data_IF_455804067763
#
_entry.id   IF_455804067763
#
_cell.length_a   1.000
_cell.length_b   1.000
_cell.length_c   1.000
_cell.angle_alpha   90.00
_cell.angle_beta   90.00
_cell.angle_gamma   90.00
#
_symmetry.space_group_name_H-M   'P 1'
#
loop_
_entity.id
_entity.type
_entity.pdbx_description
1 polymer ?
#
# COMPACT_ATOMS: atom_id res chain seq x y z
N UNK A 1 -0.14 -16.79 -6.36
CA UNK A 1 -0.18 -15.82 -8.02
C UNK A 1 -0.80 -14.63 -7.99
N UNK A 2 -1.81 -13.84 -7.06
CA UNK A 2 -1.47 -12.76 -7.08
C UNK A 2 -0.60 -11.80 -6.86
N UNK A 3 0.26 -12.03 -6.47
CA UNK A 3 1.56 -11.49 -5.69
C UNK A 3 2.82 -11.72 -7.01
N UNK A 4 3.25 -12.61 -7.61
CA UNK A 4 3.48 -13.24 -8.52
C UNK A 4 3.27 -12.23 -10.08
N UNK A 5 1.77 -12.12 -10.33
CA UNK A 5 1.39 -11.41 -10.87
C UNK A 5 1.76 -9.70 -11.24
N UNK A 6 1.48 -9.61 -10.11
CA UNK A 6 1.73 -7.85 -9.74
C UNK A 6 3.10 -7.79 -9.66
N UNK A 7 4.23 -8.28 -9.33
CA UNK A 7 5.78 -8.72 -9.57
C UNK A 7 5.99 -8.12 -10.88
N UNK A 8 5.51 -9.39 -11.89
CA UNK A 8 5.60 -9.16 -13.63
C UNK A 8 5.06 -8.14 -13.81
N UNK A 9 3.89 -7.49 -13.77
CA UNK A 9 3.08 -6.31 -14.34
C UNK A 9 3.97 -5.07 -13.98
N UNK A 10 4.60 -5.01 -12.51
CA UNK A 10 5.46 -3.59 -11.77
C UNK A 10 6.59 -3.75 -13.05
N UNK A 11 7.52 -5.11 -12.94
CA UNK A 11 8.84 -5.25 -13.16
C UNK A 11 8.82 -4.88 -15.21
N UNK A 12 7.53 -4.99 -15.35
CA UNK A 12 7.18 -4.46 -17.18
C UNK A 12 7.36 -2.80 -17.17
N UNK A 13 6.78 -2.51 -15.89
CA UNK A 13 6.30 -0.81 -15.61
C UNK A 13 7.51 -0.27 -15.70
N UNK A 14 8.19 -0.73 -14.89
CA UNK A 14 9.78 0.15 -14.24
C UNK A 14 10.85 -0.14 -14.80
N UNK A 15 10.79 -0.90 -15.96
CA UNK A 15 11.79 -1.68 -16.59
C UNK A 15 12.59 -1.99 -16.23
N UNK A 16 12.83 -2.05 -14.60
CA UNK A 16 13.32 -2.58 -13.52
C UNK A 16 13.12 -3.67 -12.37
N UNK A 17 13.81 -4.85 -12.20
CA UNK A 17 13.58 -6.17 -11.20
C UNK A 17 13.73 -4.86 -9.99
N UNK A 18 14.51 -4.39 -9.63
CA UNK A 18 14.67 -3.81 -8.12
C UNK A 18 13.17 -2.82 -7.74
N UNK A 19 12.96 -1.91 -8.44
CA UNK A 19 11.76 -1.22 -7.90
C UNK A 19 10.62 -2.00 -7.37
N UNK A 20 9.79 -3.04 -8.09
CA UNK A 20 9.07 -3.94 -7.89
C UNK A 20 9.04 -4.96 -6.59
N UNK A 21 10.43 -4.80 -6.36
CA UNK A 21 10.59 -5.92 -5.10
C UNK A 21 10.28 -4.95 -4.06
N UNK A 22 11.06 -3.31 -3.53
CA UNK A 22 10.77 -2.96 -2.63
C UNK A 22 9.16 -2.37 -2.39
N UNK A 23 8.45 -2.56 -3.48
CA UNK A 23 7.29 -2.34 -3.39
C UNK A 23 6.64 -3.84 -2.43
N UNK A 24 6.96 -4.69 -3.28
CA UNK A 24 6.30 -6.23 -2.36
C UNK A 24 6.92 -6.47 -1.09
N UNK A 25 8.29 -5.76 -0.42
CA UNK A 25 8.37 -5.99 0.66
C UNK A 25 7.58 -5.54 1.73
N UNK A 26 6.24 -3.98 1.05
CA UNK A 26 5.65 -3.76 2.05
C UNK A 26 4.30 -4.38 2.35
N UNK A 27 4.07 -5.75 1.13
CA UNK A 27 2.85 -6.73 1.60
C UNK A 27 2.65 -6.98 2.70
N UNK A 28 3.92 -7.92 3.26
CA UNK A 28 3.81 -8.72 4.22
C UNK A 28 3.26 -8.03 5.68
N UNK A 29 3.94 -6.89 5.81
CA UNK A 29 3.54 -5.40 6.58
C UNK A 29 2.08 -5.01 6.82
N UNK A 30 1.98 -5.02 5.24
CA UNK A 30 0.24 -4.93 5.16
C UNK A 30 -0.58 -5.34 5.47
N UNK A 31 -0.58 -6.97 5.17
CA UNK A 31 -0.95 -8.09 5.99
C UNK A 31 -1.15 -8.12 7.48
N UNK A 32 0.33 -8.07 7.95
CA UNK A 32 -0.36 -7.86 9.29
C UNK A 32 -0.79 -7.30 9.98
N UNK A 33 -1.07 -5.92 9.34
CA UNK A 33 -1.96 -4.28 10.15
C UNK A 33 -3.30 -5.36 9.36
N UNK A 34 -3.33 -5.76 8.60
CA UNK A 34 -4.87 -6.53 7.89
C UNK A 34 -5.41 -7.06 8.92
N UNK A 35 -4.43 -8.38 9.69
CA UNK A 35 -4.82 -9.14 10.68
C UNK A 35 -4.84 -8.60 11.87
N UNK A 36 -3.83 -7.50 11.57
CA UNK A 36 -4.25 -6.92 13.12
C UNK A 36 -5.46 -6.23 13.65
N UNK A 37 -6.30 -5.95 12.72
CA UNK A 37 -7.20 -5.10 12.47
C UNK A 37 -9.03 -6.59 12.54
N UNK A 38 -8.33 -7.37 12.21
CA UNK A 38 -9.40 -8.43 12.20
C UNK A 38 -9.27 -8.85 13.76
N UNK A 39 -8.13 -8.96 14.13
CA UNK A 39 -7.86 -9.52 15.07
C UNK A 39 -8.85 -8.40 16.47
N UNK A 40 -8.53 -7.53 16.65
CA UNK A 40 -9.03 -6.13 17.55
C UNK A 40 -10.85 -6.23 17.47
N UNK A 41 -10.80 -6.50 16.23
CA UNK A 41 -12.51 -6.13 15.93
C UNK A 41 -13.65 -7.55 16.19
N UNK A 42 -12.46 -8.65 16.45
CA UNK A 42 -12.98 -10.04 16.59
C UNK A 42 -13.63 -10.77 15.55
N UNK A 43 -13.35 -9.88 14.22
CA UNK A 43 -13.99 -10.85 13.12
C UNK A 43 -13.31 -11.80 12.33
N UNK A 44 -13.74 -13.11 11.99
CA UNK A 44 -13.06 -14.28 11.17
C UNK A 44 -12.38 -13.86 9.71
N UNK A 45 -11.39 -14.91 9.70
CA UNK A 45 -10.49 -14.47 8.55
C UNK A 45 -11.68 -16.02 7.44
N UNK A 46 -12.41 -15.07 6.78
CA UNK A 46 -13.25 -15.67 5.76
C UNK A 46 -13.08 -14.95 4.47
N UNK A 47 -13.98 -15.50 3.16
CA UNK A 47 -13.88 -15.38 1.95
C UNK A 47 -13.96 -13.52 1.56
N UNK A 48 -14.67 -12.80 2.35
CA UNK A 48 -14.19 -11.82 2.44
C UNK A 48 -13.50 -10.78 2.95
N UNK A 49 -13.37 -11.25 3.82
CA UNK A 49 -11.69 -10.73 4.60
C UNK A 49 -10.61 -10.62 3.22
N UNK A 50 -10.70 -12.28 3.02
CA UNK A 50 -9.65 -12.08 1.56
C UNK A 50 -9.79 -11.18 0.47
N UNK A 51 -10.94 -10.55 -0.10
CA UNK A 51 -11.22 -10.07 -1.15
C UNK A 51 -10.76 -8.60 -0.35
N UNK A 52 -10.98 -8.19 1.19
CA UNK A 52 -10.26 -7.37 1.61
C UNK A 52 -8.76 -6.92 1.34
N UNK A 53 -8.33 -8.32 1.99
CA UNK A 53 -6.86 -8.44 1.68
C UNK A 53 -6.13 -8.33 -0.14
N UNK A 54 -7.39 -8.54 -0.99
CA UNK A 54 -6.69 -8.29 -1.99
C UNK A 54 -6.69 -6.78 -2.55
N UNK A 55 -7.95 -6.22 -2.27
CA UNK A 55 -7.55 -5.13 -2.09
C UNK A 55 -7.01 -3.95 -1.69
N UNK A 56 -6.65 -4.40 -0.51
CA UNK A 56 -5.27 -3.88 0.45
C UNK A 56 -4.17 -3.80 -0.67
N UNK A 57 -3.58 -4.88 -0.61
CA UNK A 57 -2.38 -4.65 -1.41
C UNK A 57 -2.47 -3.85 -2.60
N UNK A 58 -3.47 -4.01 -3.39
CA UNK A 58 -3.45 -3.07 -4.49
C UNK A 58 -3.28 -1.60 -4.10
N UNK A 59 -4.29 -1.18 -2.65
CA UNK A 59 -4.43 0.21 -2.55
C UNK A 59 -3.04 1.05 -1.90
N UNK A 60 -2.17 -0.50 -1.43
CA UNK A 60 -0.89 0.17 -0.70
C UNK A 60 0.22 -0.16 -1.83
N UNK A 61 0.08 -1.14 -2.73
CA UNK A 61 1.30 -1.21 -4.00
C UNK A 61 1.00 0.14 -4.61
N UNK A 62 0.19 0.71 -4.87
CA UNK A 62 -0.45 2.04 -5.65
C UNK A 62 0.36 3.34 -5.22
N UNK A 63 0.31 3.24 -3.75
CA UNK A 63 1.33 4.42 -2.61
C UNK A 63 2.55 4.11 -3.12
N UNK A 64 2.93 2.99 -2.97
CA UNK A 64 4.65 2.79 -3.05
C UNK A 64 4.94 2.75 -5.08
N UNK A 65 4.30 2.55 -5.83
CA UNK A 65 4.57 2.95 -7.23
C UNK A 65 4.57 4.29 -7.46
N UNK A 66 3.79 4.91 -7.10
CA UNK A 66 4.10 7.02 -7.16
C UNK A 66 5.46 7.04 -6.71
N UNK A 67 5.46 6.74 -5.33
CA UNK A 67 7.24 7.11 -5.19
C UNK A 67 7.96 6.96 -5.77
N UNK A 68 8.28 5.54 -5.92
CA UNK A 68 9.12 4.88 -6.68
C UNK A 68 9.47 5.73 -8.02
N UNK A 69 8.40 5.89 -8.82
CA UNK A 69 8.03 6.01 -10.49
C UNK A 69 8.62 7.65 -10.37
N UNK A 70 8.16 8.62 -9.46
CA UNK A 70 8.50 10.11 -8.95
C UNK A 70 9.80 10.12 -8.87
N UNK A 71 10.80 9.55 -7.32
CA UNK A 71 11.74 9.34 -7.51
C UNK A 71 12.81 8.95 -8.68
N UNK A 72 12.27 8.04 -9.63
CA UNK A 72 13.28 7.71 -10.98
C UNK A 72 12.69 8.91 -11.66
N UNK A 73 11.79 9.45 -11.70
CA UNK A 73 11.82 10.36 -12.35
C UNK A 73 12.54 12.06 -12.37
N UNK A 74 12.91 12.21 -11.22
CA UNK A 74 13.36 13.16 -10.44
C UNK A 74 15.00 12.99 -10.99
N UNK A 75 15.36 11.38 -10.78
CA UNK A 75 16.45 10.63 -11.18
C UNK A 75 16.97 11.30 -12.21
N UNK A 76 16.05 10.95 -13.49
CA UNK A 76 16.06 11.38 -14.83
C UNK A 76 16.46 12.88 -15.22
N UNK A 77 15.96 13.44 -14.67
CA UNK A 77 15.87 15.05 -14.34
C UNK A 77 17.17 15.52 -13.88
N UNK A 78 18.35 14.55 -13.32
CA UNK A 78 19.63 14.79 -12.98
C UNK A 78 19.82 15.06 -11.85
N UNK A 79 18.63 14.97 -10.72
CA UNK A 79 18.74 14.76 -9.25
C UNK A 79 19.62 13.33 -8.53
N UNK A 80 20.10 13.52 -7.76
CA UNK A 80 21.48 12.64 -6.77
C UNK A 80 19.87 11.84 -5.83
N UNK A 81 19.73 10.18 -6.33
CA UNK A 81 19.25 9.06 -5.64
C UNK A 81 18.47 10.01 -4.01
N UNK A 82 19.53 9.92 -3.40
CA UNK A 82 19.32 10.24 -1.93
C UNK A 82 18.50 11.58 -1.91
N UNK A 83 18.43 12.48 -2.82
CA UNK A 83 17.63 13.62 -2.43
C UNK A 83 16.60 13.54 -3.50
N UNK A 84 16.28 12.37 -4.59
CA UNK A 84 14.91 12.19 -5.17
C UNK A 84 14.15 11.62 -4.76
N UNK A 85 14.16 10.72 -4.12
CA UNK A 85 13.61 10.14 -3.23
C UNK A 85 12.76 10.69 -1.97
N UNK A 86 13.86 11.46 -1.19
CA UNK A 86 13.03 12.06 -0.15
C UNK A 86 12.04 13.60 -1.06
N UNK A 87 12.21 14.20 -2.24
CA UNK A 87 11.84 15.03 -2.61
C UNK A 87 10.10 14.62 -3.51
N UNK A 88 10.36 13.19 -3.15
CA UNK A 88 9.63 12.11 -3.82
C UNK A 88 8.34 12.26 -3.16
N UNK A 89 9.15 11.66 -1.88
CA UNK A 89 8.04 11.19 -0.69
C UNK A 89 7.41 12.32 -0.19
N UNK A 90 8.18 13.59 0.14
CA UNK A 90 7.14 14.54 0.16
C UNK A 90 6.62 15.62 -0.62
N UNK A 91 6.76 15.67 -1.68
CA UNK A 91 5.13 15.51 -3.39
C UNK A 91 4.55 14.79 -3.10
N UNK A 92 4.84 13.97 -2.55
CA UNK A 92 3.59 12.45 -2.46
C UNK A 92 2.43 12.46 -1.29
N UNK A 93 3.29 13.14 -0.14
CA UNK A 93 2.88 13.47 1.25
C UNK A 93 1.30 13.84 1.04
N UNK A 94 0.76 14.75 0.38
CA UNK A 94 -0.28 15.42 0.40
C UNK A 94 -1.60 14.31 -0.30
N UNK A 95 -0.89 14.17 -1.62
CA UNK A 95 -1.92 13.03 -2.28
C UNK A 95 -1.93 11.61 -1.45
N UNK A 96 -1.19 10.85 -0.87
CA UNK A 96 -1.43 9.56 -0.31
C UNK A 96 -1.92 9.93 1.07
N UNK A 97 -2.14 11.08 1.58
CA UNK A 97 -3.35 11.21 3.02
C UNK A 97 -4.44 11.49 2.78
N UNK A 98 -5.07 12.29 1.05
CA UNK A 98 -5.80 12.29 0.39
C UNK A 98 -6.90 10.63 -0.31
N UNK A 99 -5.98 10.26 -0.47
CA UNK A 99 -6.30 8.86 -0.78
C UNK A 99 -6.78 8.00 0.17
N UNK A 100 -5.89 7.74 1.34
CA UNK A 100 -5.99 7.09 2.39
C UNK A 100 -7.27 7.68 3.15
N UNK A 101 -7.07 9.09 3.23
CA UNK A 101 -8.75 9.43 3.86
C UNK A 101 -9.90 9.57 3.24
N UNK A 102 -9.72 9.29 2.18
CA UNK A 102 -10.89 9.23 1.04
C UNK A 102 -10.90 7.60 0.84
N UNK A 103 -10.43 6.53 1.65
CA UNK A 103 -10.79 5.51 1.61
C UNK A 103 -11.07 5.31 3.12
N UNK A 104 -10.57 5.68 4.00
CA UNK A 104 -11.23 5.04 5.27
C UNK A 104 -12.47 6.08 5.57
N UNK A 105 -12.78 7.14 4.22
CA UNK A 105 -14.19 8.00 5.00
C UNK A 105 -15.07 7.07 3.83
N UNK A 106 -14.95 6.25 2.78
CA UNK A 106 -15.64 5.71 2.24
C UNK A 106 -15.74 3.89 2.44
N UNK A 107 -15.22 3.45 3.55
CA UNK A 107 -15.09 2.55 4.32
C UNK A 107 -16.33 2.55 5.57
N UNK A 108 -15.78 3.70 5.96
CA UNK A 108 -17.26 3.68 7.29
C UNK A 108 -18.74 3.68 7.23
N UNK A 109 -19.23 4.02 5.90
CA UNK A 109 -20.67 3.13 5.60
C UNK A 109 -20.71 1.91 5.61
N UNK A 110 -19.62 1.32 5.28
CA UNK A 110 -20.09 -0.21 5.27
C UNK A 110 -19.61 -0.99 6.53
N UNK A 111 -19.09 -0.45 7.11
CA UNK A 111 -18.26 -1.16 8.85
C UNK A 111 -20.08 -0.83 9.70
N UNK A 112 -20.20 0.71 9.17
CA UNK A 112 -21.63 0.61 9.77
C UNK A 112 -22.80 -0.23 9.11
N UNK A 113 -23.16 -0.58 8.43
CA UNK A 113 -24.39 -1.14 7.66
C UNK A 113 -24.52 -2.02 7.90
N UNK A 114 -26.42 -2.32 8.30
CA UNK A 114 -27.18 -2.97 8.59
C UNK A 114 -27.86 -3.90 7.35
N UNK A 115 -28.48 -4.76 7.26
CA UNK A 115 -29.49 -5.64 7.00
C UNK A 115 -28.35 -6.92 6.21
N UNK A 116 -28.75 -7.38 4.94
CA UNK A 116 -28.71 -8.71 4.37
C UNK A 116 -27.25 -8.31 3.78
N UNK A 117 -26.53 -9.78 4.32
CA UNK A 117 -24.88 -9.34 3.90
C UNK A 117 -23.59 -8.18 4.67
N UNK A 118 -24.44 -7.52 5.73
CA UNK A 118 -23.73 -6.56 6.89
C UNK A 118 -22.34 -7.25 7.30
N UNK A 119 -22.71 -8.56 7.84
CA UNK A 119 -21.45 -9.12 8.17
C UNK A 119 -20.11 -9.54 7.23
N UNK A 120 -20.62 -9.89 5.86
CA UNK A 120 -19.89 -9.79 4.60
C UNK A 120 -18.86 -8.60 4.61
N UNK A 121 -19.97 -7.41 4.31
CA UNK A 121 -19.33 -6.03 4.51
C UNK A 121 -18.26 -5.56 5.23
N UNK A 122 -18.88 -5.70 6.29
CA UNK A 122 -18.75 -5.51 7.33
C UNK A 122 -17.15 -6.07 7.77
N UNK A 123 -16.88 -7.65 7.56
CA UNK A 123 -15.47 -8.38 7.17
C UNK A 123 -14.39 -7.61 6.11
N UNK A 124 -14.80 -7.10 5.30
CA UNK A 124 -14.07 -6.67 4.16
C UNK A 124 -13.43 -5.25 4.58
N UNK A 125 -14.45 -4.69 4.88
CA UNK A 125 -14.44 -2.73 5.21
C UNK A 125 -13.37 -3.24 6.61
N UNK A 126 -13.46 -3.87 7.18
CA UNK A 126 -12.50 -3.29 8.64
C UNK A 126 -10.86 -3.95 8.21
N UNK A 127 -10.70 -5.08 7.12
CA UNK A 127 -9.67 -5.26 6.73
C UNK A 127 -8.94 -4.22 5.68
N UNK A 128 -9.55 -3.29 5.03
CA UNK A 128 -8.97 -2.28 4.15
C UNK A 128 -9.16 -1.41 5.48
N UNK A 129 -10.51 -0.86 6.29
CA UNK A 129 -9.95 0.50 7.17
C UNK A 129 -8.40 0.44 8.10
N UNK A 130 -8.59 -0.69 8.64
CA UNK A 130 -7.31 -1.15 9.75
C UNK A 130 -6.05 -1.18 8.66
N UNK A 131 -6.31 -2.01 7.57
CA UNK A 131 -4.67 -2.29 7.02
C UNK A 131 -4.29 -1.09 6.41
N UNK A 132 -5.23 0.17 5.89
CA UNK A 132 -4.45 1.45 4.99
C UNK A 132 -4.50 2.01 6.43
N UNK A 133 -5.12 2.47 7.37
CA UNK A 133 -4.85 2.93 8.79
C UNK A 133 -3.23 2.98 9.31
N UNK A 134 -2.83 1.57 9.36
CA UNK A 134 -1.81 1.55 10.24
C UNK A 134 -0.42 0.84 9.00
N UNK A 135 -1.12 0.59 7.65
CA UNK A 135 -0.22 0.32 7.11
C UNK A 135 0.39 1.75 5.97
N UNK A 136 -0.40 2.89 5.92
CA UNK A 136 0.17 4.13 5.27
C UNK A 136 1.24 4.45 5.98
N UNK A 137 0.66 4.81 7.15
CA UNK A 137 1.91 5.03 8.01
C UNK A 137 3.55 4.84 7.92
N UNK A 138 3.07 3.28 8.03
CA UNK A 138 4.37 2.51 8.20
C UNK A 138 4.70 2.71 6.82
N UNK A 139 4.51 2.60 5.56
CA UNK A 139 4.76 2.56 4.29
C UNK A 139 5.32 3.80 4.03
N UNK A 140 5.24 4.96 4.72
CA UNK A 140 5.62 6.19 4.18
C UNK A 140 6.85 6.29 4.28
N UNK A 141 7.25 5.61 5.62
CA UNK A 141 8.33 5.78 6.13
C UNK A 141 9.64 4.38 5.38
N UNK A 142 8.95 3.54 5.39
CA UNK A 142 9.70 2.72 4.94
C UNK A 142 10.37 2.37 3.34
N UNK A 143 9.17 2.92 2.38
CA UNK A 143 9.46 3.06 1.11
C UNK A 143 10.98 3.54 0.80
N UNK A 144 10.88 4.97 1.15
CA UNK A 144 12.07 5.83 0.81
C UNK A 144 13.28 4.80 1.74
N UNK A 145 13.07 4.12 2.96
CA UNK A 145 14.41 4.15 3.85
C UNK A 145 14.73 2.28 3.07
N UNK A 146 13.88 1.23 2.35
CA UNK A 146 14.07 0.24 1.48
C UNK A 146 14.62 0.46 -0.21
N UNK A 147 14.38 1.93 -0.31
CA UNK A 147 14.97 2.26 -1.54
C UNK A 147 16.44 2.82 -1.50
N UNK A 148 16.67 3.67 -0.53
CA UNK A 148 17.97 4.03 -0.13
C UNK A 148 19.43 2.41 0.47
N UNK A 149 18.15 1.59 0.56
CA UNK A 149 19.24 0.43 1.17
C UNK A 149 19.49 -0.56 -0.07
N UNK A 150 18.47 -0.62 -0.85
CA UNK A 150 18.63 -1.62 -2.11
C UNK A 150 18.99 -0.84 -3.76
N UNK A 151 18.72 0.29 -3.38
CA UNK A 151 19.32 1.04 -4.87
C UNK A 151 20.34 1.73 -4.32
N UNK A 152 21.63 0.91 -5.20
CA UNK A 152 23.11 0.96 -4.95
C UNK A 152 23.83 2.79 -5.58
N UNK A 153 23.90 3.13 -5.20
CA UNK A 153 24.81 4.61 -5.52
C UNK A 153 25.41 4.05 -6.52
N UNK A 154 25.08 4.40 -8.03
CA UNK A 154 25.92 3.34 -8.64
C UNK A 154 26.69 5.75 -9.87
#
# INVERSE_FOLDING_TARGET
MAILVVYLVLSAQFESFRNPLIIILTVPITMTAGIYSLFVTGTSLNVYSQIGFLMLIGLIAKNGILVVEFANQLIEDGMKKSQAIIESSLIRFRPVIMTTLSTLLGAIPLILSTGAGAESRFAMSVVVFGGIALASFITLYLIPALYLLIEKDD
#
